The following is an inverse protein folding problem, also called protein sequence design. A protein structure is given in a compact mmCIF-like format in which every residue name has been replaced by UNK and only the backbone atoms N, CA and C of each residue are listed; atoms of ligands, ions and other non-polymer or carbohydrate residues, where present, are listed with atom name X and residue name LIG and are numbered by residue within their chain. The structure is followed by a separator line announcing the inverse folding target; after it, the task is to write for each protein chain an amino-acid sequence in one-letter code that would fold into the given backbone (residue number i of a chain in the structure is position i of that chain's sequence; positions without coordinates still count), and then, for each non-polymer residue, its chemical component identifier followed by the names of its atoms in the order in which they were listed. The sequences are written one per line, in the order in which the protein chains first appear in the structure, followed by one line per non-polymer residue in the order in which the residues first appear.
data_IF_801456308854
#
_entry.id   IF_801456308854
#
_cell.length_a   1.000
_cell.length_b   1.000
_cell.length_c   1.000
_cell.angle_alpha   90.00
_cell.angle_beta   90.00
_cell.angle_gamma   90.00
#
_symmetry.space_group_name_H-M   'P 1'
#
loop_
_entity.id
_entity.type
_entity.pdbx_description
1 polymer ?
#
# COMPACT_ATOMS: atom_id res chain seq x y z
N UNK A 1 2.60 -12.55 6.45
CA UNK A 1 3.99 -13.17 7.06
C UNK A 1 4.13 -14.58 6.97
N UNK A 2 4.48 -15.07 5.54
CA UNK A 2 5.13 -16.16 5.38
C UNK A 2 6.41 -16.26 6.22
N UNK A 3 6.90 -17.56 6.64
CA UNK A 3 7.92 -17.48 7.32
C UNK A 3 9.43 -17.70 7.17
N UNK A 4 9.71 -17.16 5.74
CA UNK A 4 10.65 -17.71 4.86
C UNK A 4 11.64 -16.28 4.95
N UNK A 5 11.77 -15.38 6.05
CA UNK A 5 13.03 -14.36 6.07
C UNK A 5 12.77 -12.93 5.09
N UNK A 6 11.11 -13.35 4.09
CA UNK A 6 10.92 -12.58 3.34
C UNK A 6 10.13 -11.21 4.26
N UNK A 7 11.22 -10.47 3.81
CA UNK A 7 10.58 -8.71 5.00
C UNK A 7 9.80 -7.95 3.91
N UNK A 8 9.71 -8.27 2.49
CA UNK A 8 8.40 -7.61 1.66
C UNK A 8 9.14 -6.41 1.27
N UNK A 9 8.31 -5.06 0.77
CA UNK A 9 8.44 -3.82 0.51
C UNK A 9 9.48 -2.79 1.59
N UNK A 10 9.11 -3.48 3.35
CA UNK A 10 9.52 -3.03 4.12
C UNK A 10 11.01 -2.90 4.56
N UNK A 11 11.34 -4.30 4.12
CA UNK A 11 12.78 -4.64 4.43
C UNK A 11 13.64 -3.92 3.18
N UNK A 12 13.27 -4.04 2.00
CA UNK A 12 14.14 -3.08 1.48
C UNK A 12 13.92 -1.98 1.38
N UNK A 13 13.04 -1.33 1.83
CA UNK A 13 13.16 -0.35 2.56
C UNK A 13 14.41 0.38 3.72
N UNK A 14 14.15 -0.52 4.58
CA UNK A 14 14.89 -0.25 5.90
C UNK A 14 16.35 -0.59 5.11
N UNK A 15 16.76 -1.39 3.85
CA UNK A 15 18.68 -1.89 3.76
C UNK A 15 18.33 0.05 2.98
N UNK A 16 17.68 1.09 2.83
CA UNK A 16 18.12 2.61 1.79
C UNK A 16 18.01 3.32 3.43
N UNK A 17 18.58 4.46 3.05
CA UNK A 17 19.65 5.21 3.73
C UNK A 17 19.33 6.82 3.28
N UNK A 18 19.20 7.41 4.80
CA UNK A 18 18.74 8.65 4.06
C UNK A 18 16.91 9.02 3.74
N UNK A 19 16.18 8.27 4.01
CA UNK A 19 14.93 8.30 3.54
C UNK A 19 14.07 9.04 4.98
N UNK A 20 13.28 9.56 4.66
CA UNK A 20 12.16 9.83 5.77
C UNK A 20 10.64 8.75 5.33
N UNK A 21 10.44 8.00 5.88
CA UNK A 21 9.31 6.59 6.06
C UNK A 21 8.33 7.59 7.28
N UNK A 22 7.11 7.75 6.45
CA UNK A 22 6.02 7.50 7.27
C UNK A 22 4.84 6.33 7.40
N UNK A 23 5.00 5.54 8.39
CA UNK A 23 4.02 4.35 8.24
C UNK A 23 3.06 4.34 9.55
N UNK A 24 1.74 3.21 9.28
CA UNK A 24 0.44 3.48 9.93
C UNK A 24 0.69 2.02 10.20
N UNK A 25 1.65 1.46 9.77
CA UNK A 25 2.09 -0.36 10.35
C UNK A 25 2.81 -0.45 11.35
N UNK A 26 1.96 -0.63 12.81
CA UNK A 26 3.02 -0.95 14.03
C UNK A 26 3.43 -1.86 13.34
N UNK A 27 3.43 -3.36 12.99
CA UNK A 27 3.78 -4.50 12.27
C UNK A 27 5.40 -3.88 12.17
N UNK A 28 5.49 -3.01 11.09
CA UNK A 28 6.54 -3.10 10.05
C UNK A 28 7.74 -1.81 11.28
N UNK A 29 6.80 -1.38 12.01
CA UNK A 29 7.59 0.21 12.65
C UNK A 29 8.69 -0.26 13.59
N UNK A 30 8.96 -1.58 14.09
CA UNK A 30 10.32 -1.65 14.55
C UNK A 30 11.46 -2.13 13.52
N UNK A 31 10.56 -2.36 12.35
CA UNK A 31 11.79 -3.12 11.80
C UNK A 31 12.64 -1.88 10.78
N UNK A 32 11.62 -0.74 11.09
CA UNK A 32 11.93 0.57 9.86
C UNK A 32 12.82 1.11 11.02
N UNK A 33 12.65 1.24 12.41
CA UNK A 33 13.04 2.02 13.49
C UNK A 33 14.57 1.71 13.71
N UNK A 34 15.20 0.19 13.09
CA UNK A 34 16.02 -0.39 13.55
C UNK A 34 16.84 0.10 12.17
N UNK A 35 16.53 0.88 11.42
CA UNK A 35 17.66 1.47 9.70
C UNK A 35 18.26 2.72 10.48
N UNK A 36 18.91 3.24 9.11
CA UNK A 36 19.34 4.37 8.82
C UNK A 36 19.00 5.85 8.57
N UNK A 37 17.45 5.51 8.62
CA UNK A 37 16.03 6.20 8.40
C UNK A 37 15.33 6.94 9.52
N UNK A 38 15.08 7.95 9.12
CA UNK A 38 13.79 9.02 10.27
C UNK A 38 12.38 8.28 10.21
N UNK A 39 12.23 7.81 10.59
CA UNK A 39 11.07 6.67 11.05
C UNK A 39 9.78 8.11 11.85
N UNK A 40 8.94 7.90 11.16
CA UNK A 40 7.62 8.18 11.57
C UNK A 40 6.28 7.72 11.76
N UNK A 41 5.95 6.86 13.01
CA UNK A 41 4.75 5.87 12.83
C UNK A 41 3.92 6.71 13.32
N UNK A 42 2.64 6.70 13.01
CA UNK A 42 1.55 7.36 12.82
C UNK A 42 0.94 6.51 13.60
N UNK A 43 0.31 7.32 15.03
CA UNK A 43 -0.78 6.78 16.03
C UNK A 43 -2.24 6.72 15.32
N UNK A 44 -3.06 5.73 16.28
CA UNK A 44 -4.50 5.33 15.51
C UNK A 44 -4.78 4.68 16.90
N UNK A 45 -6.11 4.19 16.17
CA UNK A 45 -6.74 3.16 16.37
C UNK A 45 -6.02 1.21 16.02
N UNK A 46 -5.72 0.64 16.41
CA UNK A 46 -5.09 -0.06 15.84
C UNK A 46 -6.05 -1.23 15.13
N UNK A 47 -5.80 -1.99 14.19
CA UNK A 47 -6.51 -2.71 13.01
C UNK A 47 -6.33 -4.30 13.99
N UNK A 48 -7.25 -4.87 14.13
CA UNK A 48 -6.67 -6.01 15.15
C UNK A 48 -6.09 -7.42 13.99
N UNK A 49 -6.65 -6.43 12.67
CA UNK A 49 -6.34 -8.00 11.41
C UNK A 49 -5.11 -7.61 10.85
N UNK A 50 -4.95 -6.39 10.63
CA UNK A 50 -3.60 -5.53 9.90
C UNK A 50 -2.53 -4.77 10.64
N UNK A 51 -2.85 -5.22 11.86
CA UNK A 51 -2.12 -4.11 12.68
C UNK A 51 -1.41 -2.75 12.38
N UNK A 52 -2.61 -2.11 11.33
CA UNK A 52 -2.30 -0.78 10.96
C UNK A 52 -3.33 0.35 11.82
N UNK A 53 -2.79 1.49 12.17
CA UNK A 53 -3.45 2.57 12.23
C UNK A 53 -4.27 3.29 11.76
N UNK A 54 -5.59 3.18 12.21
CA UNK A 54 -6.92 3.74 11.77
C UNK A 54 -7.41 5.14 12.26
N UNK A 55 -8.75 5.35 11.82
CA UNK A 55 -9.33 6.43 12.47
C UNK A 55 -8.83 8.16 12.05
N UNK A 56 -9.75 8.57 12.82
CA UNK A 56 -9.17 10.17 13.05
C UNK A 56 -7.69 10.74 12.94
N UNK A 57 -7.50 10.22 13.82
CA UNK A 57 -6.19 10.90 14.59
C UNK A 57 -5.11 10.19 12.55
N UNK A 58 -5.11 8.98 12.64
CA UNK A 58 -4.34 8.72 11.53
C UNK A 58 -4.77 9.53 10.07
N UNK A 59 -5.58 9.97 9.93
CA UNK A 59 -6.18 10.52 8.88
C UNK A 59 -5.70 11.99 9.03
N UNK A 60 -5.83 12.62 10.36
CA UNK A 60 -5.69 14.30 10.13
C UNK A 60 -4.04 14.06 9.92
N UNK A 61 -3.26 13.17 10.74
CA UNK A 61 -1.81 13.47 10.46
C UNK A 61 -1.54 13.33 8.88
N UNK A 62 -2.18 12.36 8.20
CA UNK A 62 -1.89 12.18 6.39
C UNK A 62 -2.11 13.34 5.95
N UNK A 63 -3.28 14.10 6.01
CA UNK A 63 -3.86 15.10 5.65
C UNK A 63 -2.75 16.14 5.42
N UNK A 64 -1.76 16.46 6.94
CA UNK A 64 -0.92 17.37 7.16
C UNK A 64 0.24 17.25 6.17
N UNK A 65 0.51 15.99 5.97
CA UNK A 65 1.64 15.34 4.94
C UNK A 65 2.10 15.74 3.14
N UNK A 66 2.94 15.53 2.59
CA UNK A 66 3.41 15.95 1.42
C UNK A 66 4.36 14.79 0.97
N UNK A 67 4.28 13.51 0.60
CA UNK A 67 5.13 12.72 0.30
C UNK A 67 5.34 12.71 -0.78
N UNK A 68 6.84 12.46 -1.39
CA UNK A 68 6.91 11.66 -2.87
C UNK A 68 6.44 10.36 -3.21
N UNK A 69 6.10 9.70 -2.45
CA UNK A 69 5.77 8.14 -2.93
C UNK A 69 5.00 7.94 -1.95
N UNK A 70 3.86 7.40 -2.25
CA UNK A 70 2.71 6.44 -1.03
C UNK A 70 2.91 5.00 -1.97
N UNK A 71 3.41 3.76 -0.81
CA UNK A 71 3.50 2.47 -0.80
C UNK A 71 1.94 1.82 -0.38
N UNK A 72 0.92 1.24 -1.24
CA UNK A 72 0.02 0.72 -0.83
C UNK A 72 -0.80 -0.34 -1.54
N UNK A 73 -0.89 -1.15 0.20
CA UNK A 73 -1.17 -2.74 -0.56
C UNK A 73 -3.02 -2.50 -0.59
N UNK A 74 -3.38 -3.45 -1.26
CA UNK A 74 -4.54 -4.02 -1.65
C UNK A 74 -5.14 -4.75 -1.48
N UNK A 75 -6.34 -5.48 -0.41
CA UNK A 75 -7.02 -6.69 -0.57
C UNK A 75 -7.40 -7.37 -1.54
N UNK A 76 -7.94 -6.80 -2.55
CA UNK A 76 -8.72 -7.90 -3.90
C UNK A 76 -8.67 -6.41 -4.92
N UNK A 77 -8.65 -6.92 -6.20
CA UNK A 77 -9.48 -6.03 -7.15
C UNK A 77 -10.49 -6.88 -8.02
N UNK A 78 -10.90 -7.94 -7.82
CA UNK A 78 -11.80 -8.31 -8.78
C UNK A 78 -13.56 -7.48 -8.77
N UNK A 79 -13.97 -7.14 -9.92
CA UNK A 79 -14.51 -6.33 -10.11
C UNK A 79 -15.02 -5.34 -9.84
N UNK A 80 -13.74 -4.70 -9.62
CA UNK A 80 -13.86 -3.45 -8.94
C UNK A 80 -12.64 -2.01 -10.35
N UNK A 81 -12.82 -0.97 -10.58
CA UNK A 81 -12.17 -0.21 -11.23
C UNK A 81 -10.93 0.76 -10.80
N UNK A 82 -10.71 -0.20 -9.63
CA UNK A 82 -9.22 0.43 -8.77
C UNK A 82 -8.88 -1.12 -7.74
N UNK A 83 -8.59 -0.06 -6.63
CA UNK A 83 -7.55 -1.32 -5.96
C UNK A 83 -8.46 -1.49 -4.71
N UNK A 84 -8.87 -2.00 -3.84
CA UNK A 84 -9.85 -2.38 -2.95
C UNK A 84 -9.72 -2.92 -1.54
N UNK A 85 -9.99 -2.60 -0.22
CA UNK A 85 -9.66 -2.81 0.67
C UNK A 85 -11.25 -3.87 1.28
N UNK A 86 -10.98 -4.45 2.36
CA UNK A 86 -12.37 -5.03 3.27
C UNK A 86 -12.55 -4.51 4.13
N UNK A 87 -12.27 -3.08 4.63
CA UNK A 87 -12.50 -2.44 5.96
C UNK A 87 -12.95 -0.85 5.94
N UNK A 88 -13.68 -0.80 5.62
CA UNK A 88 -13.79 0.97 5.91
C UNK A 88 -12.99 2.17 6.12
N UNK A 89 -12.30 1.72 7.39
CA UNK A 89 -11.44 2.65 8.45
C UNK A 89 -9.82 2.29 7.72
N UNK A 90 -9.71 1.18 6.94
CA UNK A 90 -8.56 1.27 6.04
C UNK A 90 -8.59 1.88 4.57
N UNK A 91 -9.82 1.81 4.08
CA UNK A 91 -9.74 2.47 3.09
C UNK A 91 -9.83 4.40 3.20
N UNK A 92 -10.12 4.54 4.31
CA UNK A 92 -9.92 6.17 4.13
C UNK A 92 -8.75 6.27 4.57
N UNK A 93 -7.73 5.70 5.13
CA UNK A 93 -6.51 5.52 4.95
C UNK A 93 -5.80 5.83 3.88
N UNK A 94 -5.83 4.54 3.54
CA UNK A 94 -5.28 4.34 2.06
C UNK A 94 -5.70 5.52 1.06
N UNK A 95 -7.11 6.26 0.68
CA UNK A 95 -7.42 7.17 0.21
C UNK A 95 -6.83 8.22 0.60
N UNK A 96 -6.42 8.69 2.23
CA UNK A 96 -5.60 9.77 2.64
C UNK A 96 -4.21 9.46 1.93
N UNK A 97 -3.92 8.38 1.84
CA UNK A 97 -2.40 8.24 1.24
C UNK A 97 -2.16 8.69 0.17
N UNK A 98 -3.42 8.05 -1.38
CA UNK A 98 -3.46 8.41 -2.20
C UNK A 98 -3.20 9.86 -2.48
N UNK A 99 -4.14 10.70 -1.86
CA UNK A 99 -4.00 12.51 -1.95
C UNK A 99 -2.70 12.78 -1.35
N UNK A 100 -2.00 12.68 -0.07
CA UNK A 100 -0.86 13.06 0.20
C UNK A 100 0.30 13.15 -0.49
N UNK A 101 0.42 12.00 -1.58
CA UNK A 101 1.68 11.39 -1.97
C UNK A 101 1.56 11.73 -3.51
N UNK A 102 2.73 12.67 -4.25
CA UNK A 102 2.85 13.10 -5.32
C UNK A 102 2.87 11.32 -6.39
N UNK A 103 3.58 10.40 -6.29
CA UNK A 103 2.93 9.70 -6.99
C UNK A 103 2.33 8.44 -5.97
N UNK A 104 1.67 7.92 -6.40
CA UNK A 104 0.82 6.51 -5.58
C UNK A 104 1.22 5.55 -6.24
N UNK A 105 1.64 4.24 -5.59
CA UNK A 105 2.26 2.96 -6.17
C UNK A 105 1.51 1.78 -5.08
N UNK A 106 0.77 1.12 -6.06
CA UNK A 106 0.07 -0.18 -5.43
C UNK A 106 0.32 -1.43 -5.19
N UNK A 107 1.36 -2.59 -4.52
CA UNK A 107 1.72 -3.42 -4.68
C UNK A 107 0.60 -4.38 -4.03
N UNK A 108 1.16 -5.77 -5.12
CA UNK A 108 -0.18 -6.45 -4.50
C UNK A 108 0.47 -7.85 -5.54
N UNK A 109 0.16 -8.78 -5.19
CA UNK A 109 0.33 -10.13 -5.64
C UNK A 109 -0.66 -10.73 -6.33
N UNK A 110 -0.20 -11.47 -7.67
CA UNK A 110 -1.45 -12.14 -7.97
C UNK A 110 -2.42 -12.81 -8.08
N UNK A 111 -2.80 -13.53 -6.32
CA UNK A 111 -3.90 -13.54 -6.15
C UNK A 111 -5.06 -12.57 -5.77
N UNK A 112 -4.82 -11.23 -6.04
CA UNK A 112 -5.74 -10.32 -5.67
C UNK A 112 -6.18 -10.03 -6.88
N UNK A 113 -5.95 -10.64 -7.76
CA UNK A 113 -6.71 -10.58 -9.05
C UNK A 113 -8.09 -11.45 -9.14
N UNK A 114 -7.94 -12.19 -7.89
CA UNK A 114 -8.88 -12.93 -7.67
C UNK A 114 -10.01 -12.95 -6.27
N UNK A 115 -9.90 -12.14 -5.92
CA UNK A 115 -9.87 -11.65 -4.61
C UNK A 115 -11.22 -10.78 -4.34
N UNK A 116 -12.57 -10.75 -4.25
CA UNK A 116 -12.93 -9.88 -4.47
C UNK A 116 -12.76 -8.66 -2.61
N UNK A 117 -13.02 -7.48 -2.65
CA UNK A 117 -12.83 -6.86 -1.60
C UNK A 117 -13.82 -5.77 -1.43
N UNK A 118 -14.62 -5.27 -0.95
CA UNK A 118 -16.04 -4.61 -0.66
C UNK A 118 -15.55 -2.99 -0.87
N UNK A 119 -14.26 -2.27 -0.61
CA UNK A 119 -14.37 -0.87 -0.62
C UNK A 119 -13.22 -0.82 -1.87
N UNK A 120 -13.98 0.06 -2.81
CA UNK A 120 -12.75 0.79 -3.35
C UNK A 120 -11.85 2.16 -2.80
N UNK A 121 -10.65 2.07 -2.82
CA UNK A 121 -9.69 3.21 -2.02
C UNK A 121 -9.54 4.27 -2.93
N UNK A 122 -9.10 4.27 -4.10
CA UNK A 122 -8.95 4.79 -5.53
C UNK A 122 -9.36 3.88 -6.84
N UNK A 123 -9.99 4.75 -7.78
CA UNK A 123 -9.59 4.66 -9.49
C UNK A 123 -7.85 4.26 -10.07
N UNK A 124 -7.96 3.31 -10.91
CA UNK A 124 -6.62 3.11 -11.54
C UNK A 124 -6.10 4.25 -11.98
N UNK A 125 -6.92 5.57 -12.11
CA UNK A 125 -6.50 6.61 -13.23
C UNK A 125 -5.86 7.48 -11.89
N UNK A 126 -5.76 7.35 -10.26
CA UNK A 126 -5.72 7.89 -9.60
C UNK A 126 -4.00 7.38 -8.79
N UNK A 127 -3.61 6.08 -9.54
CA UNK A 127 -2.66 5.46 -9.23
C UNK A 127 -1.83 5.54 -10.06
N UNK A 128 -0.60 5.64 -10.02
CA UNK A 128 1.11 5.80 -11.30
C UNK A 128 1.00 4.84 -11.18
N UNK A 129 1.22 3.64 -10.70
CA UNK A 129 1.94 2.53 -10.67
C UNK A 129 1.42 1.21 -10.14
N UNK A 130 0.88 0.35 -10.95
CA UNK A 130 0.86 -1.10 -9.90
C UNK A 130 2.15 -1.49 -10.78
N UNK A 131 2.36 -2.56 -8.67
CA UNK A 131 3.05 -3.51 -8.71
C UNK A 131 3.01 -4.93 -8.93
N UNK A 132 3.31 -5.91 -9.55
CA UNK A 132 2.67 -7.42 -9.28
C UNK A 132 3.64 -8.20 -9.52
N UNK A 133 3.39 -9.58 -9.65
CA UNK A 133 3.95 -11.00 -9.98
C UNK A 133 3.54 -11.33 -11.30
N UNK A 134 4.29 -12.08 -11.62
CA UNK A 134 3.98 -13.33 -12.78
C UNK A 134 2.65 -13.79 -12.76
N UNK A 135 1.97 -14.11 -11.62
CA UNK A 135 0.63 -14.70 -11.39
C UNK A 135 0.14 -14.03 -11.38
N UNK A 136 -0.10 -12.68 -11.56
CA UNK A 136 -1.35 -12.39 -12.12
C UNK A 136 -1.95 -12.07 -13.42
N UNK A 137 -3.48 -12.35 -13.49
CA UNK A 137 -3.77 -12.36 -14.93
C UNK A 137 -3.50 -11.93 -15.95
N UNK A 138 -2.90 -11.63 -17.05
CA UNK A 138 -2.80 -11.03 -18.10
C UNK A 138 -4.19 -10.26 -18.65
N UNK A 139 -5.27 -10.53 -19.29
CA UNK A 139 -6.33 -10.01 -19.31
C UNK A 139 -6.56 -8.90 -18.50
N UNK A 140 -6.58 -8.99 -17.51
CA UNK A 140 -6.19 -7.54 -16.25
C UNK A 140 -5.94 -6.93 -16.23
N UNK A 141 -4.36 -7.03 -16.50
CA UNK A 141 -3.27 -6.57 -16.52
C UNK A 141 -3.21 -5.47 -17.63
N UNK A 142 -3.97 -5.76 -18.98
CA UNK A 142 -4.01 -5.54 -19.71
C UNK A 142 -5.17 -4.64 -20.34
N UNK A 143 -5.98 -4.61 -19.25
CA UNK A 143 -7.38 -3.56 -18.96
C UNK A 143 -6.85 -2.65 -18.29
N UNK A 144 -6.15 -2.63 -17.10
CA UNK A 144 -5.33 -1.81 -15.65
C UNK A 144 -4.08 -0.86 -16.57
N UNK A 145 -3.67 -1.26 -17.93
CA UNK A 145 -2.59 -0.69 -18.56
C UNK A 145 -3.20 0.41 -19.28
N UNK A 146 -4.22 0.37 -19.59
CA UNK A 146 -4.78 0.93 -20.19
C UNK A 146 -5.02 3.02 -19.52
N UNK A 147 -4.78 2.74 -18.13
CA UNK A 147 -5.26 3.56 -16.93
C UNK A 147 -4.08 3.95 -16.07
N UNK A 148 -2.88 2.77 -16.32
CA UNK A 148 -2.17 3.29 -15.42
C UNK A 148 -0.75 2.50 -15.47
N UNK A 149 0.97 2.62 -15.25
CA UNK A 149 1.33 2.12 -15.33
C UNK A 149 1.39 0.73 -14.68
N UNK A 150 1.75 -0.49 -15.55
CA UNK A 150 1.96 -2.20 -14.70
C UNK A 150 3.60 -1.88 -14.94
N UNK A 151 4.01 -2.47 -13.71
CA UNK A 151 5.20 -3.38 -13.85
C UNK A 151 4.54 -4.92 -13.31
N UNK A 152 5.48 -5.76 -14.07
CA UNK A 152 5.40 -7.51 -13.29
C UNK A 152 6.98 -7.79 -12.62
N UNK A 153 6.96 -8.20 -11.59
CA UNK A 153 8.14 -7.91 -11.13
C UNK A 153 8.74 -9.58 -11.51
N UNK A 154 10.05 -9.55 -11.97
CA UNK A 154 10.15 -11.30 -12.29
C UNK A 154 11.01 -11.69 -11.38
N UNK A 155 11.24 -12.97 -11.10
CA UNK A 155 12.13 -13.93 -10.41
C UNK A 155 13.53 -13.65 -10.52
#
# INVERSE_FOLDING_TARGET
MNGDGDLGPAGLLALRHGLTIVTNSAQITPLLADSDNTVYALGGQVCATSLACVGMWTVTALRTLRADIALIGTNGVLGHTGPCTSIYSEAEIKTAMVQCAKKSIVLCDGSKFREEAVIQFADWQQIDCLITDQTAPEAELAAIRQKTTVLVAGT
#
